data_IF_258520512418
#
_entry.id   IF_258520512418
#
_cell.length_a   1.000
_cell.length_b   1.000
_cell.length_c   1.000
_cell.angle_alpha   90.00
_cell.angle_beta   90.00
_cell.angle_gamma   90.00
#
_symmetry.space_group_name_H-M   'P 1'
#
loop_
_entity.id
_entity.type
_entity.pdbx_description
1 polymer ?
#
# COMPACT_ATOMS: atom_id res chain seq x y z
N UNK A 1 -0.09 -2.01 -1.47
CA UNK A 1 0.17 -2.08 0.17
C UNK A 1 -0.89 -1.61 0.15
N UNK A 2 -2.42 -1.94 0.96
CA UNK A 2 -3.63 -1.56 1.33
C UNK A 2 -3.67 -1.18 2.42
N UNK A 3 -3.64 -0.22 3.69
CA UNK A 3 -3.98 -0.41 4.98
C UNK A 3 -4.90 0.64 5.64
N UNK A 4 -4.43 0.46 6.94
CA UNK A 4 -5.51 1.71 7.87
C UNK A 4 -5.44 3.18 7.27
N UNK A 5 -5.86 4.43 6.87
CA UNK A 5 -5.78 5.41 6.95
C UNK A 5 -4.76 6.31 8.15
N UNK A 6 -4.83 5.68 9.29
CA UNK A 6 -3.67 5.75 10.54
C UNK A 6 -2.53 5.56 9.93
N UNK A 7 -2.32 4.29 9.22
CA UNK A 7 -1.05 3.62 9.16
C UNK A 7 -0.26 3.93 8.41
N UNK A 8 -0.34 5.02 7.02
CA UNK A 8 0.16 5.34 6.24
C UNK A 8 1.74 5.91 6.47
N UNK A 9 1.72 7.14 7.15
CA UNK A 9 2.21 7.52 7.65
C UNK A 9 3.95 6.59 8.07
N UNK A 10 3.12 5.85 8.92
CA UNK A 10 4.08 5.06 9.57
C UNK A 10 4.75 3.86 8.54
N UNK A 11 4.10 3.71 7.51
CA UNK A 11 4.56 2.33 6.59
C UNK A 11 5.65 3.62 5.40
N UNK A 12 5.06 5.03 4.96
CA UNK A 12 6.12 5.50 4.58
C UNK A 12 7.45 5.40 5.55
N UNK A 13 7.67 5.51 6.47
CA UNK A 13 8.56 5.86 7.07
C UNK A 13 9.41 4.38 7.46
N UNK A 14 8.46 3.38 7.22
CA UNK A 14 9.46 1.94 7.48
C UNK A 14 9.87 1.93 5.87
N UNK A 15 9.18 1.95 4.89
CA UNK A 15 9.55 2.00 3.31
C UNK A 15 11.03 2.86 3.11
N UNK A 16 11.13 4.09 3.70
CA UNK A 16 12.17 5.06 3.60
C UNK A 16 13.29 4.22 4.43
N UNK A 17 13.17 3.66 5.25
CA UNK A 17 14.29 3.28 6.31
C UNK A 17 14.71 1.91 5.59
N UNK A 18 14.30 1.46 4.57
CA UNK A 18 14.96 0.35 3.91
C UNK A 18 15.53 0.61 2.56
N UNK A 19 15.71 2.22 2.43
CA UNK A 19 16.12 2.74 1.17
C UNK A 19 15.27 2.54 -0.22
N UNK A 20 13.93 2.76 0.30
CA UNK A 20 12.64 2.61 -0.78
C UNK A 20 12.09 4.13 -0.63
N UNK A 21 13.04 4.90 -2.10
CA UNK A 21 12.61 6.34 -1.73
C UNK A 21 11.39 7.13 -2.30
N UNK A 22 10.44 5.86 -2.76
CA UNK A 22 8.98 6.97 -3.22
C UNK A 22 8.03 5.78 -3.59
N UNK A 23 7.21 6.77 -3.24
CA UNK A 23 5.50 5.54 -3.43
C UNK A 23 4.74 6.71 -3.84
N UNK A 24 3.91 5.85 -4.42
CA UNK A 24 2.55 7.24 -5.30
C UNK A 24 1.44 6.56 -4.34
N UNK A 25 0.56 7.73 -3.33
CA UNK A 25 -0.38 7.47 -2.40
C UNK A 25 -1.52 7.53 -3.28
N UNK A 26 -2.29 6.99 -2.58
CA UNK A 26 -4.32 7.37 -3.11
C UNK A 26 -4.94 6.87 -1.45
N UNK A 27 -5.74 7.57 -2.00
CA UNK A 27 -6.96 7.42 -1.20
C UNK A 27 -8.02 6.20 -1.72
N UNK A 28 -8.43 5.40 -0.94
CA UNK A 28 -9.36 4.59 -1.30
C UNK A 28 -9.93 4.26 -0.62
N UNK A 29 -11.18 2.91 -1.26
CA UNK A 29 -12.17 2.42 0.07
C UNK A 29 -12.23 0.74 -0.15
N UNK A 30 -12.29 0.27 1.18
CA UNK A 30 -12.00 -1.30 0.41
C UNK A 30 -13.76 -1.58 1.57
N UNK A 31 -14.56 -2.43 1.17
CA UNK A 31 -15.00 -3.73 1.74
C UNK A 31 -14.83 -4.78 2.46
N UNK A 32 -15.80 -5.25 2.87
CA UNK A 32 -15.48 -7.24 3.01
C UNK A 32 -15.66 -7.48 4.28
N UNK A 33 -14.81 -8.29 4.82
CA UNK A 33 -15.07 -9.13 6.07
C UNK A 33 -15.22 -7.89 7.45
N UNK A 34 -15.44 -6.75 7.38
CA UNK A 34 -15.07 -5.83 8.68
C UNK A 34 -16.44 -6.11 9.35
N UNK A 35 -16.75 -6.55 10.33
CA UNK A 35 -17.96 -7.27 10.76
C UNK A 35 -18.41 -5.93 11.95
N UNK A 36 -18.07 -5.00 12.30
CA UNK A 36 -18.33 -3.93 12.43
C UNK A 36 -18.91 -3.26 11.91
N UNK A 37 -19.16 -3.02 10.82
CA UNK A 37 -19.56 -2.41 9.83
C UNK A 37 -21.13 -2.65 9.25
N UNK A 38 -21.68 -3.41 9.54
CA UNK A 38 -23.61 -3.64 9.29
C UNK A 38 -23.95 -2.80 10.14
N UNK A 39 -24.94 -2.67 9.27
CA UNK A 39 -25.92 -0.95 9.54
C UNK A 39 -27.67 -1.65 9.68
N UNK A 40 -28.94 -1.21 10.36
CA UNK A 40 -29.78 -1.71 10.48
C UNK A 40 -30.72 -0.39 9.67
N UNK A 41 -31.90 -0.86 8.68
CA UNK A 41 -32.40 0.02 8.39
C UNK A 41 -33.72 -0.38 8.12
N UNK A 42 -34.64 -0.15 8.64
CA UNK A 42 -35.91 -0.35 8.57
C UNK A 42 -36.31 -1.85 8.47
N UNK A 43 -35.45 -2.40 9.25
CA UNK A 43 -35.15 -3.76 10.01
C UNK A 43 -34.86 -4.73 9.20
N UNK A 44 -33.89 -4.30 8.21
CA UNK A 44 -33.10 -5.04 7.13
C UNK A 44 -31.56 -4.43 7.49
N UNK A 45 -30.61 -5.24 7.48
CA UNK A 45 -29.11 -5.70 7.66
C UNK A 45 -28.74 -5.16 6.73
N UNK A 46 -27.68 -4.11 6.43
CA UNK A 46 -26.82 -4.19 5.02
C UNK A 46 -25.24 -4.02 5.40
N UNK A 47 -24.73 -4.65 4.86
CA UNK A 47 -22.74 -4.01 5.63
C UNK A 47 -22.81 -2.74 4.87
N UNK A 48 -22.25 -1.81 6.11
CA UNK A 48 -21.84 -0.31 5.78
C UNK A 48 -21.09 -0.14 4.89
N UNK A 49 -20.91 0.14 3.21
CA UNK A 49 -20.54 0.23 1.94
C UNK A 49 -18.65 -0.36 2.03
N UNK A 50 -18.60 1.10 2.77
CA UNK A 50 -17.07 1.02 2.65
C UNK A 50 -16.24 1.96 3.53
N UNK A 51 -15.18 1.07 4.12
CA UNK A 51 -14.29 2.06 4.90
C UNK A 51 -13.24 2.52 3.97
N UNK A 52 -12.67 3.97 4.64
CA UNK A 52 -11.42 4.84 3.97
C UNK A 52 -9.99 3.50 4.17
N UNK A 53 -9.19 3.74 2.85
CA UNK A 53 -7.97 3.02 3.43
C UNK A 53 -6.93 3.97 2.82
N UNK A 54 -5.58 3.55 3.20
CA UNK A 54 -4.32 4.50 2.46
C UNK A 54 -3.94 3.22 1.79
N UNK A 55 -3.68 3.64 0.35
CA UNK A 55 -2.90 2.81 -0.72
C UNK A 55 -1.29 2.96 -1.19
N UNK A 56 -0.82 2.12 -1.09
CA UNK A 56 0.68 2.94 -1.16
C UNK A 56 1.02 2.28 -2.34
N UNK A 57 1.48 2.49 -4.02
CA UNK A 57 2.25 1.78 -4.70
C UNK A 57 3.62 1.87 -4.92
N UNK A 58 4.48 0.82 -5.01
CA UNK A 58 5.72 1.37 -5.02
C UNK A 58 6.31 0.45 -6.15
N UNK A 59 7.08 0.74 -7.08
CA UNK A 59 7.56 0.09 -8.14
C UNK A 59 8.85 -0.09 -7.23
N UNK A 60 9.48 -1.67 -7.38
CA UNK A 60 10.54 -2.45 -6.97
C UNK A 60 11.15 -3.05 -7.61
N UNK A 61 12.74 -3.36 -7.06
CA UNK A 61 12.82 -5.19 -8.05
C UNK A 61 12.81 -5.90 -7.01
N UNK A 62 12.59 -6.97 -7.71
CA UNK A 62 12.24 -8.22 -7.16
C UNK A 62 12.60 -8.44 -5.92
N UNK A 63 14.27 -8.53 -5.68
CA UNK A 63 15.12 -8.57 -4.36
C UNK A 63 14.18 -7.74 -3.49
N UNK A 64 13.70 -6.59 -3.32
CA UNK A 64 13.39 -5.83 -2.16
C UNK A 64 12.02 -6.51 -2.08
N UNK A 65 11.06 -7.02 -3.06
CA UNK A 65 9.83 -7.86 -2.25
C UNK A 65 10.15 -8.10 -1.04
N UNK A 66 10.61 -9.24 -0.71
CA UNK A 66 10.76 -9.57 0.95
C UNK A 66 10.75 -8.49 2.10
N UNK A 67 11.70 -7.69 2.12
CA UNK A 67 12.12 -6.62 2.65
C UNK A 67 10.82 -5.86 2.73
N UNK A 68 10.02 -5.42 1.91
CA UNK A 68 9.23 -4.59 1.86
C UNK A 68 8.16 -4.78 2.93
N UNK A 69 7.45 -6.60 2.10
CA UNK A 69 6.79 -7.16 3.07
C UNK A 69 6.77 -6.98 4.59
N UNK A 70 7.95 -7.39 4.77
CA UNK A 70 8.22 -7.73 6.51
C UNK A 70 8.33 -6.27 6.94
N UNK A 71 9.32 -4.90 6.17
CA UNK A 71 8.95 -3.60 6.72
C UNK A 71 7.44 -3.16 6.95
N UNK A 72 6.24 -3.61 6.15
CA UNK A 72 5.29 -3.24 6.32
C UNK A 72 4.43 -3.93 7.46
N UNK A 73 4.63 -4.83 7.26
CA UNK A 73 3.52 -5.83 8.29
C UNK A 73 4.46 -5.90 9.79
N UNK A 74 5.52 -5.09 10.04
CA UNK A 74 6.09 -4.99 11.54
C UNK A 74 5.35 -3.44 11.93
N UNK A 75 4.92 -2.73 10.89
CA UNK A 75 4.40 -1.56 11.68
C UNK A 75 2.98 -1.02 11.28
N UNK A 76 2.45 -2.55 10.24
CA UNK A 76 0.73 -1.98 10.00
C UNK A 76 0.19 -3.20 10.47
N UNK A 77 0.67 -4.76 11.06
CA UNK A 77 -0.09 -5.65 11.82
C UNK A 77 -0.22 -5.42 13.20
N UNK A 78 -1.96 -5.11 13.16
CA UNK A 78 -2.38 -4.99 14.65
C UNK A 78 -2.99 -6.06 15.08
N UNK A 79 -3.05 -7.31 14.53
CA UNK A 79 -3.62 -9.09 14.65
C UNK A 79 -5.07 -8.34 14.68
N UNK A 80 -5.72 -7.00 14.43
CA UNK A 80 -6.93 -7.33 13.90
C UNK A 80 -7.60 -6.84 12.69
N UNK A 81 -8.66 -7.72 12.31
CA UNK A 81 -9.20 -7.53 10.62
C UNK A 81 -9.58 -5.67 10.60
N UNK A 82 -8.91 -6.08 9.27
CA UNK A 82 -8.65 -4.73 8.61
C UNK A 82 -7.41 -3.86 8.50
N UNK A 83 -6.45 -4.69 8.96
CA UNK A 83 -4.86 -4.30 8.74
C UNK A 83 -5.05 -4.09 7.68
N UNK A 84 -5.51 -4.81 6.49
CA UNK A 84 -5.01 -4.38 5.16
C UNK A 84 -4.50 -5.77 4.27
N UNK A 85 -4.02 -5.58 3.10
CA UNK A 85 -3.11 -6.40 2.38
C UNK A 85 -1.93 -5.94 1.50
N UNK A 86 -0.96 -6.86 1.25
CA UNK A 86 -0.19 -6.20 0.64
C UNK A 86 -0.24 -7.29 -1.01
N UNK A 87 -0.35 -6.51 -2.15
CA UNK A 87 -0.56 -7.15 -3.68
C UNK A 87 1.02 -7.19 -4.15
N UNK A 88 1.30 -8.11 -4.73
CA UNK A 88 2.98 -8.22 -5.46
C UNK A 88 2.21 -8.69 -6.52
N UNK A 89 2.61 -7.39 -7.64
CA UNK A 89 2.48 -7.97 -9.29
C UNK A 89 3.59 -7.74 -10.18
N UNK A 90 3.94 -8.62 -10.75
CA UNK A 90 4.84 -8.25 -11.94
C UNK A 90 4.30 -7.22 -12.65
N UNK A 91 5.31 -6.23 -12.92
CA UNK A 91 5.47 -5.25 -14.12
C UNK A 91 6.06 -5.54 -15.32
N UNK A 92 5.88 -5.46 -16.19
CA UNK A 92 5.97 -5.66 -17.48
C UNK A 92 7.19 -4.92 -17.83
N UNK A 93 7.29 -3.57 -17.39
CA UNK A 93 8.16 -2.38 -17.70
C UNK A 93 7.80 -1.47 -16.82
N UNK A 94 8.77 -0.16 -16.07
CA UNK A 94 8.87 0.74 -15.26
C UNK A 94 9.51 1.91 -16.22
N UNK A 95 9.16 2.92 -16.69
CA UNK A 95 9.35 4.37 -17.14
C UNK A 95 9.54 5.49 -16.77
N UNK A 96 10.88 6.05 -16.25
CA UNK A 96 10.89 7.05 -15.60
C UNK A 96 10.67 8.65 -16.84
N UNK A 97 9.76 8.93 -16.73
CA UNK A 97 8.73 9.88 -17.54
C UNK A 97 10.04 11.17 -18.05
N UNK A 98 10.77 11.91 -17.24
CA UNK A 98 11.66 12.89 -17.45
C UNK A 98 12.96 12.12 -18.34
N UNK A 99 13.63 10.87 -17.74
CA UNK A 99 14.46 10.55 -18.83
C UNK A 99 14.45 9.54 -19.65
N UNK A 100 13.18 8.88 -19.79
CA UNK A 100 12.81 7.70 -20.24
C UNK A 100 13.81 6.76 -20.28
N UNK A 101 14.31 6.95 -18.85
CA UNK A 101 15.28 5.29 -18.32
C UNK A 101 14.07 4.14 -18.21
N UNK A 102 14.21 2.84 -18.43
CA UNK A 102 13.28 2.07 -17.92
C UNK A 102 14.22 0.99 -17.35
N UNK A 103 13.26 -0.55 -16.90
CA UNK A 103 13.52 -1.49 -15.85
C UNK A 103 14.19 -0.90 -14.61
N UNK A 104 14.85 -1.28 -14.02
CA UNK A 104 15.71 -1.00 -12.46
C UNK A 104 16.09 0.03 -12.61
N UNK A 105 16.75 1.02 -13.52
CA UNK A 105 17.34 2.38 -14.04
C UNK A 105 16.03 3.02 -13.88
N UNK A 106 15.16 3.09 -13.87
CA UNK A 106 13.56 3.95 -13.86
C UNK A 106 13.14 3.60 -12.04
N UNK A 107 13.83 2.56 -11.50
CA UNK A 107 13.31 2.32 -10.14
C UNK A 107 14.01 3.03 -9.37
N UNK A 108 15.81 3.05 -9.72
CA UNK A 108 16.32 3.31 -8.66
C UNK A 108 16.44 5.13 -8.48
N UNK A 109 16.62 5.29 -7.43
CA UNK A 109 16.26 6.85 -7.03
C UNK A 109 17.56 7.91 -7.30
N UNK A 110 17.41 8.85 -8.07
CA UNK A 110 18.71 9.29 -8.42
C UNK A 110 18.70 11.33 -7.85
N UNK A 111 19.54 11.44 -7.30
CA UNK A 111 19.35 13.06 -6.40
C UNK A 111 18.55 14.10 -7.56
N UNK A 112 18.39 14.10 -8.69
CA UNK A 112 17.75 15.22 -9.15
C UNK A 112 16.15 14.83 -10.01
N UNK A 113 15.76 13.34 -9.11
CA UNK A 113 13.96 12.87 -9.72
C UNK A 113 13.06 14.07 -9.15
#
# INVERSE_FOLDING_TARGET
>A
IVVRPSKVEVVKSALAAINIGGATLFDVRGFGASRGHTSSYRGSQYVTDTNPKGMLMVACKDDDVPNIIQAVRDVANTGSIGDGKIFVNELSDVIRIRTGESGEDAIMEKNND
#
